data_IF_686426186198
#
_entry.id   IF_686426186198
#
_cell.length_a   1.000
_cell.length_b   1.000
_cell.length_c   1.000
_cell.angle_alpha   90.00
_cell.angle_beta   90.00
_cell.angle_gamma   90.00
#
_symmetry.space_group_name_H-M   'P 1'
#
loop_
_entity.id
_entity.type
_entity.pdbx_description
1 polymer ?
#
# COMPACT_ATOMS: atom_id res chain seq x y z
N UNK A 1 9.40 -5.56 -13.11
CA UNK A 1 9.89 -5.10 -11.66
C UNK A 1 9.94 -6.58 -11.00
N UNK A 2 10.96 -6.38 -10.18
CA UNK A 2 11.34 -7.61 -9.15
C UNK A 2 9.90 -8.17 -8.57
N UNK A 3 9.47 -9.58 -8.87
CA UNK A 3 8.33 -10.06 -7.86
C UNK A 3 8.33 -9.84 -6.53
N UNK A 4 7.16 -9.80 -5.34
CA UNK A 4 6.68 -8.92 -4.54
C UNK A 4 7.66 -8.06 -3.87
N UNK A 5 7.50 -6.97 -5.08
CA UNK A 5 7.46 -5.34 -4.49
C UNK A 5 9.30 -5.05 -4.61
N UNK A 6 10.17 -6.10 -4.95
CA UNK A 6 11.35 -6.00 -4.99
C UNK A 6 12.02 -4.71 -5.80
N UNK A 7 11.26 -3.99 -6.66
CA UNK A 7 11.71 -2.79 -7.34
C UNK A 7 12.13 -3.49 -8.67
N UNK A 8 12.60 -1.72 -9.28
CA UNK A 8 13.24 -2.28 -10.67
C UNK A 8 15.30 -1.72 -10.32
N UNK A 9 15.88 -2.54 -11.42
CA UNK A 9 17.26 -2.23 -11.28
C UNK A 9 17.60 -0.99 -11.45
N UNK A 10 18.68 0.10 -10.51
CA UNK A 10 18.97 0.80 -10.45
C UNK A 10 17.90 2.42 -10.58
N UNK A 11 18.01 3.32 -10.77
CA UNK A 11 16.91 4.73 -10.11
C UNK A 11 15.89 4.44 -11.65
N UNK A 12 14.39 5.07 -10.84
CA UNK A 12 13.11 4.79 -11.89
C UNK A 12 13.51 5.39 -13.03
N UNK A 13 13.21 5.07 -14.25
CA UNK A 13 12.78 5.40 -15.41
C UNK A 13 11.24 5.37 -15.37
N UNK A 14 10.69 6.41 -15.16
CA UNK A 14 9.67 6.50 -15.30
C UNK A 14 8.90 7.03 -16.83
N UNK A 15 7.68 6.51 -17.57
CA UNK A 15 7.73 6.91 -18.69
C UNK A 15 6.91 8.43 -18.73
N UNK A 16 7.24 9.44 -19.71
CA UNK A 16 6.38 10.60 -19.70
C UNK A 16 6.94 11.44 -19.26
N UNK A 17 8.28 11.26 -18.55
CA UNK A 17 8.43 12.01 -17.12
C UNK A 17 10.02 12.37 -17.53
N UNK A 18 10.55 11.93 -18.78
CA UNK A 18 12.34 12.14 -19.07
C UNK A 18 12.65 13.71 -18.94
N UNK A 19 12.05 14.91 -19.11
CA UNK A 19 12.36 16.10 -18.84
C UNK A 19 13.18 16.18 -17.43
N UNK A 20 12.51 15.50 -16.73
CA UNK A 20 12.41 15.72 -15.19
C UNK A 20 13.41 14.47 -14.47
N UNK A 21 14.19 13.74 -15.30
CA UNK A 21 15.22 11.92 -14.89
C UNK A 21 15.86 12.74 -13.92
N UNK A 22 16.84 13.91 -13.87
CA UNK A 22 17.53 14.51 -12.96
C UNK A 22 16.96 14.67 -11.72
N UNK A 23 15.74 15.41 -11.52
CA UNK A 23 15.34 15.55 -10.03
C UNK A 23 14.54 14.25 -9.82
N UNK A 24 14.38 13.07 -10.38
CA UNK A 24 13.89 11.87 -10.16
C UNK A 24 14.74 10.71 -9.60
N UNK A 25 16.29 11.08 -10.45
CA UNK A 25 17.38 10.87 -9.94
C UNK A 25 17.79 11.37 -8.44
N UNK A 26 17.90 12.59 -8.66
CA UNK A 26 18.79 12.97 -7.22
C UNK A 26 17.59 12.81 -6.24
N UNK A 27 16.19 12.70 -6.09
CA UNK A 27 15.17 12.29 -5.38
C UNK A 27 15.31 11.04 -5.11
N UNK A 28 15.83 10.01 -5.85
CA UNK A 28 16.21 8.25 -5.23
C UNK A 28 17.23 7.89 -4.57
N UNK A 29 18.44 8.77 -5.26
CA UNK A 29 19.86 9.05 -4.46
C UNK A 29 20.13 9.51 -3.44
N UNK A 30 19.55 10.74 -3.53
CA UNK A 30 20.00 11.48 -2.20
C UNK A 30 19.24 11.87 -1.34
N UNK A 31 17.57 12.21 -1.51
CA UNK A 31 16.75 12.43 -0.66
C UNK A 31 16.21 11.84 0.76
N UNK A 32 16.73 12.11 1.77
CA UNK A 32 16.83 11.34 2.94
C UNK A 32 15.50 11.19 3.78
N UNK A 33 14.03 11.91 3.02
CA UNK A 33 13.04 11.80 4.13
C UNK A 33 12.47 10.64 2.89
N UNK A 34 12.58 11.18 1.62
CA UNK A 34 11.70 9.65 0.59
C UNK A 34 12.32 8.62 0.72
N UNK A 35 13.93 8.74 1.31
CA UNK A 35 14.65 7.01 1.79
C UNK A 35 13.45 6.74 3.07
N UNK A 36 13.72 7.58 4.17
CA UNK A 36 13.05 7.37 5.54
C UNK A 36 11.62 6.78 5.40
N UNK A 37 10.65 7.49 4.16
CA UNK A 37 9.68 7.33 4.21
C UNK A 37 9.23 5.89 3.42
N UNK A 38 9.66 5.53 2.78
CA UNK A 38 9.57 4.17 2.30
C UNK A 38 10.22 3.25 3.13
N UNK A 39 11.65 3.31 3.67
CA UNK A 39 11.80 2.03 4.82
C UNK A 39 10.52 2.16 5.89
N UNK A 40 10.78 3.03 6.46
CA UNK A 40 9.39 2.99 7.14
C UNK A 40 8.32 2.50 7.11
N UNK A 41 7.54 2.52 5.92
CA UNK A 41 6.56 2.10 5.22
C UNK A 41 6.47 0.29 5.25
N UNK A 42 7.54 0.31 4.66
CA UNK A 42 8.41 -1.04 4.64
C UNK A 42 8.20 -2.29 5.12
N UNK A 43 8.81 -1.38 6.64
CA UNK A 43 9.06 -1.98 7.66
C UNK A 43 7.73 -2.39 8.50
N UNK A 44 6.65 -0.87 8.65
CA UNK A 44 5.59 -1.23 9.28
C UNK A 44 4.30 -2.07 8.37
N UNK A 45 5.24 -2.01 7.36
CA UNK A 45 3.96 -3.53 6.17
C UNK A 45 4.25 -5.01 6.87
N UNK A 46 5.53 -5.15 6.92
CA UNK A 46 6.56 -6.25 8.04
C UNK A 46 5.60 -6.38 9.16
N UNK A 47 5.41 -5.80 10.28
CA UNK A 47 5.23 -5.61 11.24
C UNK A 47 3.96 -6.13 11.09
N UNK A 48 2.90 -5.47 10.26
CA UNK A 48 1.18 -5.99 9.90
C UNK A 48 1.20 -7.30 9.24
N UNK A 49 2.29 -8.04 9.61
CA UNK A 49 2.31 -9.91 8.87
C UNK A 49 1.91 -9.28 7.47
N UNK A 50 2.60 -8.36 6.82
CA UNK A 50 2.46 -8.23 5.16
C UNK A 50 2.98 -8.92 4.73
N UNK A 51 3.28 -10.09 4.18
CA UNK A 51 4.28 -11.24 3.40
C UNK A 51 4.39 -11.57 2.26
N UNK A 52 3.57 -10.99 1.50
CA UNK A 52 3.63 -10.79 0.05
C UNK A 52 3.20 -9.37 -0.24
N UNK A 53 3.16 -8.72 -1.83
CA UNK A 53 2.77 -7.70 -2.48
C UNK A 53 2.13 -8.19 -3.93
N UNK A 54 0.86 -7.37 -4.63
CA UNK A 54 0.64 -6.58 -3.69
C UNK A 54 -0.60 -6.68 -2.48
N UNK A 55 -0.48 -6.48 -1.28
CA UNK A 55 -1.83 -6.05 -0.21
C UNK A 55 -2.64 -5.34 0.45
N UNK A 56 -3.67 -5.00 -0.08
CA UNK A 56 -4.99 -4.00 0.65
C UNK A 56 -5.22 -4.13 2.35
N UNK A 57 -4.91 -2.77 2.76
CA UNK A 57 -5.13 -3.18 3.98
C UNK A 57 -6.38 -1.60 4.33
N UNK A 58 -7.54 -2.43 4.52
CA UNK A 58 -8.94 -1.12 4.10
C UNK A 58 -8.88 -1.05 5.75
N UNK A 59 -8.88 0.15 5.89
CA UNK A 59 -9.29 0.65 7.34
C UNK A 59 -10.98 1.49 7.42
N UNK A 60 -11.76 1.36 8.02
CA UNK A 60 -13.05 2.14 8.73
C UNK A 60 -12.33 2.92 9.29
N UNK A 61 -12.28 4.08 9.06
CA UNK A 61 -11.91 5.41 9.80
C UNK A 61 -13.13 6.09 10.93
N UNK A 62 -14.37 5.17 10.87
CA UNK A 62 -14.98 5.50 11.58
C UNK A 62 -14.99 4.28 12.78
N UNK A 63 -15.38 3.24 12.74
CA UNK A 63 -15.44 2.22 13.53
C UNK A 63 -13.63 1.81 13.92
N UNK A 64 -12.87 2.15 13.26
CA UNK A 64 -11.43 1.76 13.28
C UNK A 64 -11.34 0.66 12.75
N UNK A 65 -12.11 -0.37 12.59
CA UNK A 65 -11.94 -1.74 11.86
C UNK A 65 -10.98 -1.79 10.62
N UNK A 66 -10.31 -2.75 10.38
CA UNK A 66 -9.36 -3.01 9.70
C UNK A 66 -9.49 -4.45 8.85
N UNK A 67 -9.73 -4.84 7.63
CA UNK A 67 -9.41 -5.66 7.30
C UNK A 67 -7.71 -5.94 6.02
N UNK A 68 -7.60 -6.86 6.13
CA UNK A 68 -6.74 -7.20 5.28
C UNK A 68 -6.49 -8.04 3.61
N UNK A 69 -6.66 -8.03 2.84
CA UNK A 69 -6.40 -8.61 1.56
C UNK A 69 -5.45 -8.72 0.86
N UNK A 70 -4.82 -10.12 1.05
CA UNK A 70 -3.17 -10.40 0.08
C UNK A 70 -3.64 -10.99 -1.31
N UNK A 71 -2.69 -10.31 -1.94
CA UNK A 71 -2.73 -10.66 -3.90
C UNK A 71 -3.48 -8.95 -4.16
N UNK A 72 -4.19 -9.55 -5.40
CA UNK A 72 -4.53 -8.28 -5.97
C UNK A 72 -6.14 -8.46 -6.22
N UNK A 73 -7.02 -7.88 -5.06
CA UNK A 73 -8.21 -9.06 -5.62
C UNK A 73 -9.22 -7.71 -6.96
N UNK A 74 -9.86 -8.49 -7.16
CA UNK A 74 -11.13 -7.92 -7.69
C UNK A 74 -11.49 -7.18 -7.64
N UNK A 75 -12.73 -6.32 -9.02
CA UNK A 75 -13.34 -5.34 -7.62
C UNK A 75 -14.67 -6.19 -7.22
N UNK A 76 -15.34 -7.20 -7.20
CA UNK A 76 -16.06 -8.27 -7.01
C UNK A 76 -15.48 -8.32 -5.12
N UNK A 77 -14.20 -9.10 -4.95
CA UNK A 77 -13.79 -8.98 -3.42
C UNK A 77 -13.69 -7.77 -2.75
N UNK A 78 -13.06 -6.40 -3.51
CA UNK A 78 -13.10 -5.37 -2.98
C UNK A 78 -14.29 -4.65 -2.24
N UNK A 79 -15.77 -5.08 -3.10
CA UNK A 79 -16.76 -4.76 -2.95
C UNK A 79 -17.54 -5.46 -1.44
N UNK A 80 -16.96 -6.71 -1.84
CA UNK A 80 -17.49 -7.75 -0.69
C UNK A 80 -16.45 -7.42 0.34
N UNK A 81 -15.88 -7.12 0.76
CA UNK A 81 -14.73 -6.54 2.22
C UNK A 81 -15.60 -5.28 2.41
N UNK A 82 -15.82 -4.20 1.81
CA UNK A 82 -16.44 -3.06 2.26
C UNK A 82 -17.95 -3.49 2.73
N UNK A 83 -18.11 -4.56 2.23
CA UNK A 83 -20.15 -4.94 2.63
C UNK A 83 -19.78 -5.56 3.86
N UNK A 84 -18.49 -6.23 3.87
CA UNK A 84 -18.24 -6.71 5.31
C UNK A 84 -17.83 -6.06 6.31
N UNK A 85 -17.10 -5.26 6.01
CA UNK A 85 -16.64 -3.87 7.24
C UNK A 85 -17.89 -3.26 7.12
N UNK A 86 -19.10 -2.50 6.79
CA UNK A 86 -19.92 -1.56 6.91
C UNK A 86 -20.99 -2.58 7.57
N UNK A 87 -21.60 -3.68 7.39
CA UNK A 87 -22.16 -4.47 8.16
C UNK A 87 -22.28 -4.58 9.74
N UNK A 88 -20.83 -4.95 9.88
CA UNK A 88 -20.46 -5.07 11.17
C UNK A 88 -20.51 -4.23 12.02
N UNK A 89 -20.67 -2.80 11.54
CA UNK A 89 -21.05 -1.89 12.30
C UNK A 89 -22.53 -1.27 13.39
N UNK A 90 -22.97 -2.01 12.30
CA UNK A 90 -24.61 -1.74 12.55
C UNK A 90 -25.13 -2.95 13.44
N UNK A 91 -24.42 -3.98 13.39
CA UNK A 91 -24.21 -4.99 14.46
C UNK A 91 -24.22 -4.09 15.94
N UNK A 92 -23.31 -3.06 16.51
CA UNK A 92 -23.07 -2.86 17.12
C UNK A 92 -23.64 -1.68 17.91
N UNK A 93 -24.58 -1.32 17.69
CA UNK A 93 -25.61 0.07 17.89
C UNK A 93 -26.71 -1.11 18.79
N UNK A 94 -26.99 -1.99 18.78
CA UNK A 94 -28.36 -2.92 19.48
C UNK A 94 -27.65 -3.39 21.14
N UNK A 95 -27.20 -3.03 21.39
CA UNK A 95 -26.55 -3.15 22.94
C UNK A 95 -26.75 -2.23 24.07
#
# INVERSE_FOLDING_TARGET
TRSNGAGTAGNPQIPGLEDRQHFIDNCASSNPAARQAVVSQAHKASLGGITATPTLVIKDKHSGRTIKLQGAPDGNVLLSAIDWMASTDSNSSDK
#
